data_IF_115697788314
#
_entry.id   IF_115697788314
#
_cell.length_a   1.000
_cell.length_b   1.000
_cell.length_c   1.000
_cell.angle_alpha   90.00
_cell.angle_beta   90.00
_cell.angle_gamma   90.00
#
_symmetry.space_group_name_H-M   'P 1'
#
loop_
_entity.id
_entity.type
_entity.pdbx_description
1 polymer ?
#
# COMPACT_ATOMS: atom_id res chain seq x y z
N UNK A 1 -0.54 -26.13 0.06
CA UNK A 1 0.30 -27.53 -0.24
C UNK A 1 1.47 -26.44 -0.53
N UNK A 2 3.02 -27.28 -0.23
CA UNK A 2 4.32 -26.53 0.11
C UNK A 2 5.21 -27.45 -1.21
N UNK A 3 5.55 -27.17 -2.44
CA UNK A 3 5.90 -27.39 -3.48
C UNK A 3 7.67 -27.13 -3.91
N UNK A 4 8.25 -27.99 -4.23
CA UNK A 4 9.95 -27.74 -4.38
C UNK A 4 9.98 -26.66 -5.37
N UNK A 5 11.44 -26.23 -5.55
CA UNK A 5 11.89 -25.28 -6.09
C UNK A 5 13.20 -24.98 -6.34
N UNK A 6 13.96 -25.55 -7.54
CA UNK A 6 15.14 -25.56 -7.53
C UNK A 6 15.82 -24.78 -8.31
N UNK A 7 16.82 -23.82 -7.93
CA UNK A 7 17.44 -22.74 -8.33
C UNK A 7 18.88 -22.75 -8.22
N UNK A 8 19.05 -21.88 -9.42
CA UNK A 8 20.75 -22.23 -9.61
C UNK A 8 21.24 -20.02 -9.21
N UNK A 9 22.11 -20.64 -8.33
CA UNK A 9 22.51 -18.99 -7.39
C UNK A 9 23.58 -19.27 -7.36
N UNK A 10 24.47 -17.80 -7.08
CA UNK A 10 25.96 -18.25 -7.04
C UNK A 10 26.31 -18.35 -5.83
N UNK A 11 27.20 -19.20 -5.38
CA UNK A 11 27.70 -20.03 -4.36
C UNK A 11 28.34 -18.54 -2.85
N UNK A 12 28.71 -17.68 -3.54
CA UNK A 12 29.05 -16.08 -2.75
C UNK A 12 27.99 -15.78 -1.93
N UNK A 13 26.53 -15.95 -2.97
CA UNK A 13 25.24 -15.39 -2.46
C UNK A 13 24.58 -16.22 -1.32
N UNK A 14 24.61 -17.67 -1.87
CA UNK A 14 23.94 -18.63 -0.81
C UNK A 14 25.01 -18.71 0.44
N UNK A 15 26.27 -18.16 1.05
CA UNK A 15 26.98 -18.34 1.86
C UNK A 15 26.71 -17.12 2.30
N UNK A 16 26.40 -16.10 2.02
CA UNK A 16 25.65 -14.65 2.77
C UNK A 16 24.25 -15.18 3.25
N UNK A 17 23.55 -15.45 2.56
CA UNK A 17 21.93 -15.95 2.76
C UNK A 17 21.98 -17.21 4.21
N UNK A 18 23.04 -17.74 4.08
CA UNK A 18 22.95 -18.85 4.97
C UNK A 18 23.70 -18.12 6.35
N UNK A 19 24.85 -17.50 6.19
CA UNK A 19 25.24 -16.49 7.51
C UNK A 19 24.00 -15.95 8.19
N UNK A 20 23.08 -15.04 7.05
CA UNK A 20 22.25 -14.12 7.63
C UNK A 20 20.75 -14.85 8.11
N UNK A 21 20.81 -15.57 7.79
CA UNK A 21 19.62 -16.68 7.92
C UNK A 21 19.88 -16.95 9.80
N UNK A 22 21.16 -17.64 9.79
CA UNK A 22 21.49 -18.12 11.15
C UNK A 22 21.44 -16.97 12.19
N UNK A 23 22.17 -15.67 11.56
CA UNK A 23 22.02 -14.52 12.71
C UNK A 23 20.24 -14.26 12.99
N UNK A 24 19.46 -14.75 11.71
CA UNK A 24 17.97 -14.00 12.71
C UNK A 24 17.60 -15.02 13.11
N UNK A 25 18.66 -16.54 13.40
CA UNK A 25 17.38 -17.59 14.17
C UNK A 25 16.32 -18.42 13.01
N UNK A 26 16.68 -17.92 11.12
CA UNK A 26 15.30 -18.53 10.28
C UNK A 26 16.50 -19.17 9.61
N UNK A 27 15.15 -19.61 8.39
CA UNK A 27 15.14 -20.40 7.48
C UNK A 27 15.67 -20.07 6.65
N UNK A 28 16.66 -20.56 5.53
CA UNK A 28 16.64 -20.07 3.80
C UNK A 28 15.28 -19.95 3.47
N UNK A 29 15.09 -20.93 3.53
CA UNK A 29 13.61 -20.92 2.86
C UNK A 29 12.19 -20.42 3.05
N UNK A 30 12.39 -20.06 4.57
CA UNK A 30 11.34 -19.27 5.30
C UNK A 30 11.43 -17.56 4.45
N UNK A 31 12.65 -17.02 4.90
CA UNK A 31 13.27 -15.57 3.70
C UNK A 31 13.00 -15.54 2.81
N UNK A 32 12.82 -17.13 1.83
CA UNK A 32 12.64 -16.52 0.40
C UNK A 32 10.98 -16.51 0.22
N UNK A 33 10.59 -17.28 0.86
CA UNK A 33 9.33 -17.59 1.06
C UNK A 33 8.54 -16.21 1.61
N UNK A 34 9.19 -15.86 2.43
CA UNK A 34 8.44 -14.31 2.85
C UNK A 34 8.80 -13.26 2.05
N UNK A 35 9.74 -13.31 1.49
CA UNK A 35 10.34 -11.97 0.47
C UNK A 35 9.37 -12.10 -0.84
N UNK A 36 9.38 -13.65 -1.78
CA UNK A 36 8.63 -13.88 -2.09
C UNK A 36 6.71 -13.70 -1.56
N UNK A 37 6.95 -13.78 -0.51
CA UNK A 37 5.02 -13.24 -0.62
C UNK A 37 4.57 -11.63 -0.49
N UNK A 38 6.16 -11.29 0.19
CA UNK A 38 5.80 -10.00 0.24
C UNK A 38 5.65 -9.24 -1.28
N UNK A 39 6.78 -9.67 -2.24
CA UNK A 39 6.57 -8.98 -3.61
C UNK A 39 5.67 -9.38 -4.35
N UNK A 40 4.84 -10.49 -4.45
CA UNK A 40 3.82 -10.88 -4.90
C UNK A 40 2.44 -10.59 -4.08
N UNK A 41 2.78 -9.81 -3.17
CA UNK A 41 1.23 -9.69 -2.53
C UNK A 41 0.34 -8.98 -3.31
N UNK A 42 -0.68 -9.40 -3.66
CA UNK A 42 -1.82 -8.17 -4.50
C UNK A 42 -1.93 -6.93 -3.70
N UNK A 43 -0.95 -5.86 -4.85
CA UNK A 43 -1.74 -4.49 -3.99
C UNK A 43 -3.49 -5.10 -4.69
N UNK A 44 -3.52 -4.79 -2.74
CA UNK A 44 -5.13 -4.27 -2.86
C UNK A 44 -5.31 -3.26 -3.34
N UNK A 45 -5.69 -3.34 -4.90
CA UNK A 45 -6.37 -1.91 -5.12
C UNK A 45 -7.63 -1.16 -4.48
N UNK A 46 -6.97 0.02 -3.44
CA UNK A 46 -8.41 0.06 -2.86
C UNK A 46 -9.69 0.45 -3.99
N UNK A 47 -10.68 -0.15 -3.41
CA UNK A 47 -11.66 -0.18 -4.23
C UNK A 47 -12.03 1.37 -4.54
N UNK A 48 -13.00 1.51 -4.75
CA UNK A 48 -13.36 2.70 -5.37
C UNK A 48 -14.37 3.37 -4.11
N UNK A 49 -15.00 2.09 -3.51
CA UNK A 49 -15.10 2.73 -2.15
C UNK A 49 -14.51 2.92 -0.94
N UNK A 50 -13.12 1.98 -0.73
CA UNK A 50 -12.36 2.05 -0.05
C UNK A 50 -11.91 3.51 0.09
N UNK A 51 -11.73 4.18 -1.31
CA UNK A 51 -11.49 5.81 -1.55
C UNK A 51 -12.62 6.39 -0.84
N UNK A 52 -13.73 6.62 -0.84
CA UNK A 52 -14.74 7.14 -0.39
C UNK A 52 -14.69 7.20 0.56
N UNK A 53 -14.29 6.07 1.60
CA UNK A 53 -14.25 6.47 2.66
C UNK A 53 -13.43 6.95 3.95
N UNK A 54 -12.19 7.24 2.98
CA UNK A 54 -11.38 7.21 3.85
C UNK A 54 -11.29 9.10 2.90
N UNK A 55 -12.36 9.69 2.36
CA UNK A 55 -12.44 11.10 1.94
C UNK A 55 -12.82 11.72 3.50
N UNK A 56 -12.10 13.11 3.91
CA UNK A 56 -12.15 13.87 4.91
C UNK A 56 -13.78 13.76 5.21
N UNK A 57 -13.97 14.07 6.62
CA UNK A 57 -15.85 14.33 6.43
C UNK A 57 -15.93 16.10 6.33
N UNK A 58 -16.87 16.09 5.00
CA UNK A 58 -17.17 17.55 4.69
C UNK A 58 -17.77 18.21 5.86
N UNK A 59 -17.46 19.63 6.00
CA UNK A 59 -18.54 20.19 7.15
C UNK A 59 -19.09 21.08 6.83
N UNK A 60 -20.39 20.47 6.02
CA UNK A 60 -21.24 20.96 5.37
C UNK A 60 -22.91 20.50 5.38
N UNK A 61 -23.43 21.97 6.58
CA UNK A 61 -24.49 21.25 6.95
C UNK A 61 -25.54 20.80 5.62
N UNK A 62 -26.12 19.30 6.29
CA UNK A 62 -27.14 18.67 5.53
C UNK A 62 -28.33 19.71 4.93
N UNK A 63 -28.78 20.73 5.47
CA UNK A 63 -29.84 21.63 5.31
C UNK A 63 -29.42 22.42 4.17
N UNK A 64 -28.15 22.90 3.93
CA UNK A 64 -27.85 24.22 3.15
C UNK A 64 -27.73 24.27 1.99
N UNK A 65 -28.39 25.25 1.24
CA UNK A 65 -28.18 25.03 -0.38
C UNK A 65 -26.83 25.17 -1.23
N UNK A 66 -26.44 23.67 -1.52
CA UNK A 66 -25.01 23.13 -2.04
C UNK A 66 -25.02 23.96 -3.37
N UNK A 67 -26.16 24.93 -4.10
CA UNK A 67 -26.09 25.75 -5.32
C UNK A 67 -25.19 27.11 -4.86
N UNK A 68 -26.21 27.68 -3.94
CA UNK A 68 -25.86 28.88 -2.94
C UNK A 68 -24.48 29.06 -2.69
N UNK A 69 -24.05 27.91 -1.72
CA UNK A 69 -22.30 27.78 -1.26
C UNK A 69 -21.38 28.07 -2.33
N UNK A 70 -21.86 27.16 -3.37
CA UNK A 70 -21.04 27.02 -4.42
C UNK A 70 -20.64 28.54 -5.34
N UNK A 71 -21.69 28.92 -5.70
CA UNK A 71 -21.61 30.74 -6.39
C UNK A 71 -21.07 31.36 -4.89
N UNK A 72 -20.78 31.15 -3.72
CA UNK A 72 -20.39 32.09 -2.68
C UNK A 72 -19.06 31.93 -2.72
N UNK A 73 -18.68 30.79 -3.04
CA UNK A 73 -17.12 30.46 -2.82
C UNK A 73 -16.24 30.09 -3.96
N UNK A 74 -17.20 30.19 -5.05
CA UNK A 74 -16.71 30.77 -6.36
C UNK A 74 -16.25 32.57 -6.29
N UNK A 75 -17.17 33.45 -6.18
CA UNK A 75 -16.86 34.52 -5.41
C UNK A 75 -15.99 35.06 -4.80
N UNK A 76 -16.20 34.19 -3.36
CA UNK A 76 -14.84 34.79 -2.68
C UNK A 76 -13.29 33.82 -3.32
N UNK A 77 -13.06 33.31 -3.89
CA UNK A 77 -11.34 33.18 -4.40
C UNK A 77 -11.56 34.02 -5.54
N UNK A 78 -12.81 34.69 -6.57
CA UNK A 78 -12.77 35.54 -7.34
C UNK A 78 -11.71 36.77 -6.79
N UNK A 79 -12.19 37.15 -5.66
CA UNK A 79 -11.97 38.39 -4.67
C UNK A 79 -10.37 38.34 -4.16
N UNK A 80 -9.60 37.33 -4.22
CA UNK A 80 -8.43 37.60 -3.62
C UNK A 80 -7.43 37.78 -4.88
N UNK A 81 -7.78 38.40 -5.87
CA UNK A 81 -6.34 38.57 -7.12
C UNK A 81 -7.19 40.30 -6.87
#
# INVERSE_FOLDING_TARGET
MKSRLNLTIEESVIQRMKQYAEKQHTRVSDLVEDYFRNVTKPLKKKSFMDIVDQLPQHDIDAKADLKELYYQDKKKAAKVF
#
